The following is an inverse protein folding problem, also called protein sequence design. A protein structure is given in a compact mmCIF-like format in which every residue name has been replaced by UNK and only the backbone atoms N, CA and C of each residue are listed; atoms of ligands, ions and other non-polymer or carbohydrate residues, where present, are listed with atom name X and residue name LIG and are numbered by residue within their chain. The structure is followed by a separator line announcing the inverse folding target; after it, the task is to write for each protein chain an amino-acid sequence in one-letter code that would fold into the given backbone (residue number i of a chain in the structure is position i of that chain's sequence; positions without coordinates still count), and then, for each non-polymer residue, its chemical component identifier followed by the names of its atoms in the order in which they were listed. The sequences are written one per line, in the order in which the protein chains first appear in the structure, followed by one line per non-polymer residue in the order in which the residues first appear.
data_IF_602212626052
#
_entry.id   IF_602212626052
#
_cell.length_a   1.000
_cell.length_b   1.000
_cell.length_c   1.000
_cell.angle_alpha   90.00
_cell.angle_beta   90.00
_cell.angle_gamma   90.00
#
_symmetry.space_group_name_H-M   'P 1'
#
loop_
_entity.id
_entity.type
_entity.pdbx_description
1 polymer ?
#
# COMPACT_ATOMS: atom_id res chain seq x y z
N UNK A 1 -12.84 6.80 -1.44
CA UNK A 1 -13.81 6.92 -0.58
C UNK A 1 -13.52 7.90 0.45
N UNK A 2 -14.61 8.66 0.72
CA UNK A 2 -14.58 10.00 1.86
C UNK A 2 -14.26 9.60 3.05
N UNK A 3 -13.84 10.64 3.49
CA UNK A 3 -13.21 10.94 5.21
C UNK A 3 -14.24 10.22 6.09
N UNK A 4 -15.21 10.34 6.13
CA UNK A 4 -16.36 10.13 7.20
C UNK A 4 -16.17 8.24 7.12
N UNK A 5 -16.68 8.09 5.88
CA UNK A 5 -16.29 6.32 5.24
C UNK A 5 -14.95 5.74 5.95
N UNK A 6 -14.05 6.44 6.14
CA UNK A 6 -12.82 6.20 6.30
C UNK A 6 -12.64 6.05 7.65
N UNK A 7 -13.53 6.84 8.53
CA UNK A 7 -13.54 6.92 9.92
C UNK A 7 -14.20 5.73 10.73
N UNK A 8 -15.17 5.66 9.93
CA UNK A 8 -16.26 3.97 10.34
C UNK A 8 -15.22 2.57 9.70
N UNK A 9 -14.87 2.89 8.96
CA UNK A 9 -14.02 1.74 8.34
C UNK A 9 -12.81 1.40 9.21
N UNK A 10 -12.16 2.41 9.43
CA UNK A 10 -10.67 2.41 10.39
C UNK A 10 -11.50 2.48 11.67
N UNK A 11 -12.18 2.70 12.42
CA UNK A 11 -12.16 1.98 13.98
C UNK A 11 -13.25 1.07 13.91
N UNK A 12 -14.33 0.16 12.65
CA UNK A 12 -13.91 -1.19 12.78
C UNK A 12 -12.50 -2.03 12.91
N UNK A 13 -11.82 -1.31 11.64
CA UNK A 13 -10.34 -2.09 11.82
C UNK A 13 -9.69 -2.17 12.95
N UNK A 14 -9.44 -0.98 13.47
CA UNK A 14 -8.98 -1.19 14.83
C UNK A 14 -9.53 -1.72 16.06
N UNK A 15 -10.69 -1.67 16.45
CA UNK A 15 -11.40 -2.97 17.30
C UNK A 15 -11.29 -4.60 16.61
N UNK A 16 -11.30 -4.81 15.19
CA UNK A 16 -10.80 -6.30 15.22
C UNK A 16 -9.47 -6.74 15.06
N UNK A 17 -8.54 -5.76 14.69
CA UNK A 17 -6.93 -6.06 15.35
C UNK A 17 -6.99 -5.86 16.61
N UNK A 18 -6.96 -4.73 17.18
CA UNK A 18 -7.16 -4.84 18.94
C UNK A 18 -7.75 -6.26 19.44
N UNK A 19 -8.59 -7.15 18.91
CA UNK A 19 -9.30 -8.12 19.34
C UNK A 19 -8.47 -9.19 19.07
N UNK A 20 -7.72 -9.30 17.85
CA UNK A 20 -6.45 -10.90 17.69
C UNK A 20 -5.38 -10.38 18.69
N UNK A 21 -5.30 -11.94 19.96
CA UNK A 21 -3.83 -11.80 19.98
C UNK A 21 -3.15 -11.85 20.10
N UNK A 22 -2.72 -12.31 18.94
CA UNK A 22 -1.17 -11.92 17.96
C UNK A 22 -0.80 -10.63 17.72
N UNK A 23 -1.74 -10.02 17.48
CA UNK A 23 -1.40 -8.72 16.92
C UNK A 23 -1.88 -7.66 18.15
N UNK A 24 -2.31 -7.98 18.86
CA UNK A 24 -2.52 -6.80 20.40
C UNK A 24 -1.37 -7.17 21.60
N UNK A 25 -0.36 -8.09 21.05
CA UNK A 25 0.95 -8.10 21.93
C UNK A 25 2.13 -7.46 21.24
N UNK A 26 1.69 -6.75 20.55
CA UNK A 26 3.05 -5.77 19.46
C UNK A 26 2.79 -4.64 18.74
N UNK A 27 1.53 -4.08 19.75
CA UNK A 27 0.82 -2.77 20.25
C UNK A 27 1.16 -1.85 21.13
N UNK A 28 1.50 -0.79 21.16
CA UNK A 28 1.78 -0.06 22.37
C UNK A 28 0.84 0.51 22.73
N UNK A 29 0.77 0.64 24.76
CA UNK A 29 0.00 0.73 25.39
C UNK A 29 -0.96 2.13 24.78
N UNK A 30 -0.76 2.96 24.13
CA UNK A 30 -1.29 4.13 23.55
C UNK A 30 -2.72 3.26 22.64
N UNK A 31 -2.68 2.64 22.16
CA UNK A 31 -3.42 2.13 21.10
C UNK A 31 -4.56 1.91 22.17
N UNK A 32 -4.19 0.69 23.04
CA UNK A 32 -4.80 0.29 23.55
C UNK A 32 -6.28 0.94 24.74
N UNK A 33 -5.29 1.96 25.22
CA UNK A 33 -5.70 3.15 26.02
C UNK A 33 -6.94 3.91 24.76
N UNK A 34 -6.21 4.57 24.06
CA UNK A 34 -7.33 5.12 22.84
C UNK A 34 -8.67 4.27 21.90
N UNK A 35 -8.33 2.69 21.87
CA UNK A 35 -9.09 2.30 21.11
C UNK A 35 -8.52 2.14 19.43
N UNK A 36 -7.58 3.27 19.27
CA UNK A 36 -7.23 3.77 17.78
C UNK A 36 -5.97 3.58 17.45
N UNK A 37 -6.18 2.81 16.82
CA UNK A 37 -4.30 2.38 15.62
C UNK A 37 -3.65 3.39 14.81
N UNK A 38 -4.37 4.17 14.57
CA UNK A 38 -4.23 5.64 13.72
C UNK A 38 -3.51 6.68 14.81
N UNK A 39 -2.57 7.42 13.34
CA UNK A 39 -1.98 8.95 14.39
C UNK A 39 -3.14 9.87 14.35
N UNK A 40 -2.86 11.36 14.62
CA UNK A 40 -4.01 12.49 14.01
C UNK A 40 -3.84 12.89 13.32
N UNK A 41 -4.95 13.27 12.50
CA UNK A 41 -5.26 13.92 11.10
C UNK A 41 -3.52 14.07 10.24
N UNK A 42 -3.61 14.47 9.50
CA UNK A 42 -3.17 15.67 8.58
C UNK A 42 -3.60 16.48 8.49
N UNK A 43 -2.95 18.07 8.39
CA UNK A 43 -3.08 19.06 8.08
C UNK A 43 -3.15 19.26 6.46
N UNK A 44 -3.94 20.18 6.14
CA UNK A 44 -4.73 20.58 4.58
C UNK A 44 -2.58 20.55 4.05
N UNK A 45 -2.04 21.54 5.42
CA UNK A 45 -0.66 21.90 4.79
C UNK A 45 0.30 20.97 4.26
N UNK A 46 0.45 20.06 5.33
CA UNK A 46 1.36 18.66 5.34
C UNK A 46 0.56 17.87 3.97
N UNK A 47 -0.08 17.95 3.96
CA UNK A 47 -0.64 16.86 2.67
C UNK A 47 -0.58 18.13 0.92
N UNK A 48 -0.57 19.55 1.47
CA UNK A 48 -0.44 20.16 0.00
C UNK A 48 1.29 20.13 -0.49
N UNK A 49 2.08 20.17 1.12
CA UNK A 49 3.94 20.34 0.96
C UNK A 49 3.98 19.39 0.62
N UNK A 50 3.24 17.43 0.66
CA UNK A 50 3.65 16.38 0.00
C UNK A 50 3.44 16.20 -1.22
N UNK A 51 2.02 16.67 -1.71
CA UNK A 51 2.19 16.53 -2.84
C UNK A 51 3.04 18.12 -4.14
N UNK A 52 2.81 18.81 -3.41
CA UNK A 52 4.11 19.74 -4.31
C UNK A 52 5.53 19.27 -4.31
N UNK A 53 5.86 18.52 -3.28
CA UNK A 53 6.98 18.12 -3.12
C UNK A 53 7.04 16.67 -4.35
N UNK A 54 6.27 16.06 -4.86
CA UNK A 54 5.64 14.75 -5.43
C UNK A 54 5.47 15.16 -6.69
N UNK A 55 5.04 16.53 -6.71
CA UNK A 55 4.75 17.30 -8.40
C UNK A 55 3.36 16.57 -8.82
N UNK A 56 2.92 15.70 -7.90
CA UNK A 56 1.45 15.24 -7.92
C UNK A 56 0.03 15.29 -7.06
N UNK A 57 -0.95 15.72 -7.94
CA UNK A 57 -1.88 15.54 -6.07
C UNK A 57 -2.38 13.43 -5.96
N UNK A 58 -2.42 13.39 -4.77
CA UNK A 58 -2.62 12.48 -4.59
C UNK A 58 -3.93 11.91 -4.73
N UNK A 59 -4.05 10.44 -5.16
CA UNK A 59 -5.30 10.00 -5.39
C UNK A 59 -6.44 10.10 -4.19
N UNK A 60 -7.87 10.78 -4.53
CA UNK A 60 -8.39 10.95 -3.54
C UNK A 60 -8.82 9.80 -2.57
N UNK A 61 -9.00 8.89 -2.16
CA UNK A 61 -9.07 7.67 -1.08
C UNK A 61 -7.57 7.75 -0.26
N UNK A 62 -6.59 8.34 -0.90
CA UNK A 62 -5.32 8.18 -0.10
C UNK A 62 -5.16 9.41 0.33
N UNK A 63 -5.54 10.70 -0.40
CA UNK A 63 -5.68 12.15 0.29
C UNK A 63 -6.76 11.92 1.69
N UNK A 64 -8.10 11.66 1.20
CA UNK A 64 -9.07 11.75 2.67
C UNK A 64 -8.86 10.77 3.72
N UNK A 65 -7.59 9.70 3.25
CA UNK A 65 -7.40 8.96 4.81
C UNK A 65 -6.39 9.37 5.33
N UNK A 66 -5.76 10.43 4.57
CA UNK A 66 -4.90 11.17 5.31
C UNK A 66 -5.29 12.41 6.44
N UNK A 67 -6.64 12.98 5.99
CA UNK A 67 -7.98 13.35 6.57
C UNK A 67 -8.41 13.11 8.10
N UNK A 68 -7.63 11.92 8.26
CA UNK A 68 -8.65 10.76 9.02
C UNK A 68 -7.58 10.86 10.06
N UNK A 69 -6.15 10.13 9.62
CA UNK A 69 -4.98 9.35 10.45
C UNK A 69 -3.81 10.23 9.23
N UNK A 70 -2.53 10.49 10.24
CA UNK A 70 -1.51 10.66 9.20
C UNK A 70 -0.78 9.48 9.43
N UNK A 71 -0.72 8.50 8.92
CA UNK A 71 -0.25 7.04 8.86
C UNK A 71 -1.07 6.16 9.72
N UNK A 72 -1.06 5.23 9.96
CA UNK A 72 -1.50 3.73 10.29
C UNK A 72 -0.86 2.82 10.83
N UNK A 73 -0.85 2.11 12.59
CA UNK A 73 -0.06 1.22 12.46
C UNK A 73 -1.09 -0.10 11.95
N UNK A 74 -0.30 -0.95 11.89
CA UNK A 74 -0.89 -2.35 11.78
C UNK A 74 -1.54 -3.14 10.72
N UNK A 75 -1.47 -2.76 9.52
CA UNK A 75 -2.71 -2.46 8.14
C UNK A 75 -3.31 -3.83 8.24
N UNK A 76 -2.80 -5.18 8.82
CA UNK A 76 -2.93 -6.52 8.50
C UNK A 76 -1.28 -7.29 9.31
N UNK A 77 -1.53 -8.65 8.18
CA UNK A 77 -0.15 -9.79 8.99
C UNK A 77 0.87 -9.25 8.31
N UNK A 78 0.91 -8.69 6.60
CA UNK A 78 2.04 -8.42 6.05
C UNK A 78 2.43 -7.09 6.13
N UNK A 79 1.74 -5.97 6.09
CA UNK A 79 1.95 -4.40 6.08
C UNK A 79 1.98 -3.84 7.43
N UNK A 80 2.95 -3.55 7.58
CA UNK A 80 3.42 -3.20 9.29
C UNK A 80 2.50 -1.61 9.60
N UNK A 81 2.95 -0.91 8.90
CA UNK A 81 2.44 0.45 9.10
C UNK A 81 2.32 1.12 7.70
N UNK A 82 1.63 1.97 7.41
CA UNK A 82 1.33 2.88 6.66
C UNK A 82 2.00 4.37 6.88
N UNK A 83 3.12 5.04 6.00
CA UNK A 83 3.79 5.64 6.16
C UNK A 83 2.88 7.22 6.65
N UNK A 84 2.94 8.01 7.23
CA UNK A 84 2.58 9.61 7.12
C UNK A 84 3.12 10.20 5.93
N UNK A 85 2.07 11.21 5.70
CA UNK A 85 1.80 11.99 4.47
C UNK A 85 3.43 12.33 4.06
N UNK A 86 3.83 12.93 5.22
CA UNK A 86 5.73 13.31 4.91
C UNK A 86 6.40 12.73 4.51
N UNK A 87 6.26 11.16 4.58
CA UNK A 87 7.11 10.54 4.35
C UNK A 87 7.24 9.88 3.48
N UNK A 88 6.07 9.13 2.19
CA UNK A 88 6.02 9.10 1.55
C UNK A 88 6.66 9.33 0.45
N UNK A 89 6.97 8.81 -0.32
CA UNK A 89 8.23 9.21 -1.59
C UNK A 89 8.50 8.35 -2.46
N UNK A 90 8.93 8.56 -3.97
CA UNK A 90 9.23 7.77 -5.27
C UNK A 90 9.76 6.56 -4.80
N UNK A 91 9.90 5.54 -5.64
CA UNK A 91 10.48 4.12 -5.52
C UNK A 91 12.09 4.66 -5.78
N UNK A 92 12.45 5.53 -6.88
CA UNK A 92 13.93 5.74 -6.45
C UNK A 92 14.52 6.27 -5.45
N UNK A 93 13.94 7.20 -4.83
CA UNK A 93 14.16 7.91 -3.40
C UNK A 93 14.11 6.92 -2.14
N UNK A 94 12.89 5.88 -1.92
CA UNK A 94 12.62 5.51 -0.99
C UNK A 94 13.06 4.10 -0.93
N UNK A 95 13.03 3.10 -2.09
CA UNK A 95 13.78 1.80 -2.25
C UNK A 95 14.36 1.76 -3.18
N UNK A 96 15.93 2.02 -2.93
CA UNK A 96 16.33 1.55 -4.35
C UNK A 96 16.92 0.44 -5.08
N UNK A 97 16.74 -0.16 -3.78
CA UNK A 97 16.87 -2.16 -4.32
C UNK A 97 16.05 -2.18 -5.46
N UNK A 98 15.00 -1.86 -4.80
CA UNK A 98 13.47 -2.32 -5.51
C UNK A 98 13.73 -1.74 -7.20
N UNK A 99 13.90 -0.53 -7.10
CA UNK A 99 14.26 0.20 -8.03
C UNK A 99 15.00 -0.36 -9.46
N UNK A 100 16.33 -0.61 -8.58
CA UNK A 100 17.08 -1.24 -9.53
C UNK A 100 16.80 -2.55 -10.16
N UNK A 101 16.09 -3.90 -9.22
CA UNK A 101 15.14 -4.70 -9.83
C UNK A 101 14.21 -4.47 -10.57
N UNK A 102 13.31 -3.74 -10.61
CA UNK A 102 12.31 -2.79 -11.82
C UNK A 102 12.98 -2.57 -12.95
N UNK A 103 14.46 -1.72 -12.99
CA UNK A 103 15.15 -1.83 -14.21
C UNK A 103 15.50 -2.40 -14.91
N UNK A 104 15.98 -3.36 -14.07
CA UNK A 104 16.72 -5.12 -14.69
C UNK A 104 15.72 -5.53 -15.12
N UNK A 105 14.21 -5.21 -15.04
CA UNK A 105 13.00 -6.25 -15.31
C UNK A 105 12.72 -5.54 -16.54
N UNK A 106 12.89 -4.12 -16.77
CA UNK A 106 12.70 -3.49 -18.39
C UNK A 106 12.98 -4.12 -19.36
N UNK A 107 14.69 -4.32 -18.86
CA UNK A 107 15.59 -4.79 -20.18
C UNK A 107 16.02 -6.44 -20.17
N UNK A 108 14.98 -7.09 -19.49
CA UNK A 108 14.98 -8.77 -19.38
C UNK A 108 14.73 -9.07 -20.80
N UNK A 109 15.43 -10.10 -21.70
CA UNK A 109 14.80 -10.79 -22.31
C UNK A 109 13.12 -12.23 -22.09
N UNK A 110 13.03 -11.53 -20.63
CA UNK A 110 11.68 -12.24 -19.94
C UNK A 110 11.40 -13.42 -19.72
N UNK A 111 11.11 -14.36 -19.12
CA UNK A 111 11.25 -16.00 -18.78
C UNK A 111 10.34 -16.85 -19.78
N UNK A 112 9.98 -16.60 -20.85
CA UNK A 112 9.09 -16.76 -21.87
C UNK A 112 9.84 -17.75 -22.99
N UNK A 113 9.88 -18.74 -22.95
CA UNK A 113 10.53 -19.79 -24.17
C UNK A 113 9.44 -19.44 -25.53
N UNK A 114 8.43 -18.98 -25.49
CA UNK A 114 7.73 -18.57 -26.49
C UNK A 114 6.72 -17.36 -26.29
N UNK A 115 7.08 -16.53 -27.04
CA UNK A 115 6.15 -15.60 -26.73
C UNK A 115 5.76 -14.39 -28.76
N UNK A 116 5.29 -15.55 -29.42
CA UNK A 116 5.33 -14.69 -30.72
C UNK A 116 4.69 -12.95 -30.79
N UNK A 117 4.93 -12.75 -31.27
CA UNK A 117 4.35 -10.42 -31.43
C UNK A 117 4.78 -10.35 -29.60
N UNK A 118 5.70 -10.89 -29.07
CA UNK A 118 6.23 -10.13 -27.71
C UNK A 118 5.60 -9.66 -26.94
N UNK A 119 4.06 -10.03 -26.99
CA UNK A 119 2.83 -9.55 -26.05
C UNK A 119 3.26 -9.39 -24.75
N UNK A 120 3.83 -11.06 -24.06
CA UNK A 120 3.58 -11.43 -22.80
C UNK A 120 5.30 -11.23 -22.13
N UNK A 121 5.87 -10.54 -23.36
CA UNK A 121 7.42 -9.63 -22.85
C UNK A 121 7.21 -8.22 -22.25
N UNK A 122 6.57 -7.53 -23.39
CA UNK A 122 5.99 -6.34 -23.05
C UNK A 122 5.15 -5.72 -21.82
N UNK A 123 4.29 -6.83 -21.31
CA UNK A 123 2.85 -6.45 -20.70
C UNK A 123 4.34 -6.92 -19.15
N UNK A 124 4.50 -8.15 -18.86
CA UNK A 124 5.74 -8.75 -18.13
C UNK A 124 6.66 -7.07 -18.00
N UNK A 125 7.70 -6.45 -19.18
CA UNK A 125 7.95 -5.19 -18.86
C UNK A 125 7.60 -4.01 -18.11
N UNK A 126 5.77 -4.35 -18.89
CA UNK A 126 5.37 -2.67 -18.26
C UNK A 126 4.74 -3.28 -16.64
N UNK A 127 4.32 -4.38 -16.38
CA UNK A 127 3.95 -5.01 -15.20
C UNK A 127 4.73 -4.35 -13.97
N UNK A 128 6.21 -5.33 -14.19
CA UNK A 128 7.13 -5.84 -13.18
C UNK A 128 8.46 -4.53 -12.99
N UNK A 129 8.15 -3.85 -14.16
CA UNK A 129 9.61 -2.53 -14.74
C UNK A 129 9.17 -1.23 -14.37
N UNK A 130 8.34 -1.20 -15.44
CA UNK A 130 8.12 0.57 -15.33
C UNK A 130 7.00 1.20 -14.90
N UNK A 131 5.87 0.26 -14.51
CA UNK A 131 5.10 1.05 -13.44
C UNK A 131 5.61 0.75 -11.80
N UNK A 132 6.35 -0.39 -11.80
CA UNK A 132 7.00 -0.47 -10.08
C UNK A 132 7.64 1.07 -10.42
N UNK A 133 9.05 0.99 -10.77
CA UNK A 133 10.06 2.05 -10.91
C UNK A 133 9.28 3.36 -11.01
N UNK A 134 8.28 3.99 -11.55
CA UNK A 134 7.42 5.49 -10.53
C UNK A 134 6.47 5.10 -10.05
N UNK A 135 6.13 4.28 -9.04
CA UNK A 135 5.56 4.43 -8.22
C UNK A 135 5.91 4.91 -6.71
N UNK A 136 4.83 5.28 -6.23
CA UNK A 136 4.79 6.11 -4.82
C UNK A 136 4.72 4.93 -4.30
N UNK A 137 5.69 4.97 -2.83
CA UNK A 137 5.93 3.73 -1.93
C UNK A 137 4.97 4.83 -0.91
N UNK A 138 3.97 4.05 -0.32
CA UNK A 138 3.27 4.24 1.08
C UNK A 138 3.32 3.68 2.17
N UNK A 139 4.23 2.19 2.32
CA UNK A 139 4.32 1.72 3.73
C UNK A 139 5.80 1.81 3.96
N UNK A 140 6.32 1.36 4.93
CA UNK A 140 7.51 0.84 5.14
C UNK A 140 7.74 -0.52 4.76
N UNK A 141 8.90 -0.81 4.58
CA UNK A 141 9.15 -2.15 4.95
C UNK A 141 8.28 -3.05 5.80
N UNK A 142 7.52 -4.15 5.77
CA UNK A 142 7.18 -5.34 6.65
C UNK A 142 8.02 -6.14 6.60
N UNK A 143 7.16 -7.10 6.69
CA UNK A 143 7.47 -8.80 6.08
C UNK A 143 7.62 -8.36 4.61
N UNK A 144 9.69 -7.94 4.37
CA UNK A 144 9.96 -7.56 2.92
C UNK A 144 9.50 -7.33 1.81
N UNK A 145 8.13 -6.60 1.90
CA UNK A 145 6.87 -6.08 1.42
C UNK A 145 6.65 -4.42 0.98
N UNK A 146 6.12 -4.42 0.27
CA UNK A 146 5.75 -2.73 0.10
C UNK A 146 4.46 -2.60 -0.81
N UNK A 147 3.47 -1.80 -0.69
CA UNK A 147 3.01 -1.41 -1.06
C UNK A 147 3.15 -0.24 -1.98
N UNK A 148 2.91 0.15 -3.14
CA UNK A 148 3.00 0.52 -4.41
C UNK A 148 1.65 1.29 -4.87
N UNK A 149 1.84 2.20 -5.62
CA UNK A 149 0.69 2.89 -6.45
C UNK A 149 1.46 3.73 -7.91
N UNK A 150 0.52 3.22 -8.96
CA UNK A 150 0.88 3.80 -10.12
C UNK A 150 0.65 5.16 -10.80
N UNK A 151 1.51 6.28 -10.52
CA UNK A 151 0.99 7.37 -10.78
C UNK A 151 0.30 7.86 -12.14
N UNK A 152 0.31 7.06 -13.03
CA UNK A 152 0.30 6.83 -14.45
C UNK A 152 -0.99 5.72 -14.81
N UNK A 153 -1.39 4.82 -14.13
CA UNK A 153 -2.66 4.00 -13.82
C UNK A 153 -3.51 4.20 -13.12
N UNK A 154 -4.34 5.14 -14.39
CA UNK A 154 -5.76 6.37 -13.13
C UNK A 154 -6.75 5.51 -13.71
N UNK A 155 -7.66 5.42 -12.84
CA UNK A 155 -9.19 4.77 -13.05
C UNK A 155 -10.49 6.14 -13.39
N UNK A 156 -11.44 6.22 -13.39
CA UNK A 156 -12.63 6.75 -13.82
C UNK A 156 -12.57 8.01 -12.88
N UNK A 157 -11.91 7.67 -11.62
CA UNK A 157 -12.50 8.65 -10.16
C UNK A 157 -11.16 9.15 -9.51
N UNK A 158 -10.22 9.09 -10.42
CA UNK A 158 -8.59 9.62 -10.20
C UNK A 158 -8.43 8.94 -9.29
N UNK A 159 -8.72 7.73 -8.86
CA UNK A 159 -7.75 7.13 -8.00
C UNK A 159 -6.19 6.46 -8.72
N UNK A 160 -5.29 6.02 -7.88
CA UNK A 160 -3.86 5.11 -8.66
C UNK A 160 -4.33 4.01 -8.18
N UNK A 161 -4.23 2.99 -9.57
CA UNK A 161 -4.01 1.40 -8.95
C UNK A 161 -2.69 1.00 -8.35
N UNK A 162 -2.91 -0.23 -7.39
CA UNK A 162 -1.87 -0.17 -6.53
C UNK A 162 -1.89 -1.65 -6.26
N UNK A 163 -0.40 -2.11 -5.39
CA UNK A 163 -0.01 -3.34 -5.74
C UNK A 163 0.26 -3.33 -4.22
N UNK A 164 1.03 -4.72 -4.23
CA UNK A 164 1.87 -5.49 -3.23
C UNK A 164 3.05 -6.03 -3.98
N UNK A 165 4.48 -5.55 -4.12
CA UNK A 165 5.81 -6.26 -4.01
C UNK A 165 6.37 -6.98 -2.84
N UNK A 166 6.81 -8.38 -3.12
CA UNK A 166 6.76 -8.83 -1.49
C UNK A 166 8.35 -9.20 -2.34
N UNK A 167 9.80 -9.67 -1.23
CA UNK A 167 11.14 -10.24 -2.12
C UNK A 167 11.07 -11.71 -1.83
N UNK A 168 10.09 -11.87 -1.00
CA UNK A 168 10.55 -13.84 -1.51
C UNK A 168 9.84 -14.44 -2.42
N UNK A 169 9.09 -13.43 -3.22
CA UNK A 169 8.43 -13.82 -4.57
C UNK A 169 8.42 -12.36 -5.16
N UNK A 170 9.69 -12.07 -6.07
CA UNK A 170 9.67 -10.79 -6.34
C UNK A 170 8.97 -10.38 -7.80
N UNK A 171 7.63 -10.49 -7.64
CA UNK A 171 6.57 -10.06 -8.47
C UNK A 171 5.48 -9.35 -7.61
N UNK A 172 5.47 -7.98 -8.70
CA UNK A 172 4.32 -7.49 -8.12
C UNK A 172 3.10 -7.51 -8.37
N UNK A 173 2.28 -7.53 -7.71
CA UNK A 173 0.62 -7.93 -7.78
C UNK A 173 -0.18 -6.84 -7.74
N UNK A 174 -1.00 -6.66 -8.91
CA UNK A 174 -1.34 -5.13 -8.93
C UNK A 174 -2.69 -5.68 -9.03
N UNK A 175 -3.45 -5.67 -7.99
CA UNK A 175 -4.96 -5.84 -7.41
C UNK A 175 -5.87 -5.19 -7.38
N UNK A 176 -5.59 -3.45 -7.20
CA UNK A 176 -6.29 -3.11 -6.65
C UNK A 176 -6.29 -1.89 -7.29
N UNK A 177 -7.51 -1.40 -7.60
CA UNK A 177 -7.96 -0.23 -8.71
C UNK A 177 -7.68 1.48 -7.74
N UNK A 178 -7.23 1.25 -6.24
CA UNK A 178 -7.24 2.59 -5.38
C UNK A 178 -7.01 1.70 -4.46
N UNK A 179 -6.24 3.08 -3.57
CA UNK A 179 -5.57 2.81 -2.55
C UNK A 179 -6.91 1.99 -1.04
N UNK A 180 -7.84 3.00 -1.57
CA UNK A 180 -8.98 2.12 -0.59
C UNK A 180 -9.15 0.54 -0.89
N UNK A 181 -9.24 0.04 -2.13
CA UNK A 181 -9.60 -1.20 -2.40
C UNK A 181 -7.97 -2.20 -1.59
N UNK A 182 -6.89 -1.64 -1.50
CA UNK A 182 -5.67 -2.21 -1.25
C UNK A 182 -5.64 -2.46 0.50
N UNK A 183 -6.31 -1.49 1.17
CA UNK A 183 -6.61 -1.45 2.34
C UNK A 183 -7.85 -2.67 2.88
N UNK A 184 -8.36 -2.46 1.85
CA UNK A 184 -9.60 -3.21 2.20
C UNK A 184 -9.71 -5.04 1.72
N UNK A 185 -8.82 -5.12 0.97
CA UNK A 185 -8.52 -6.49 0.90
C UNK A 185 -7.00 -7.02 1.39
N UNK A 186 -6.27 -6.55 2.12
CA UNK A 186 -5.85 -6.58 3.75
C UNK A 186 -6.51 -6.81 4.60
N UNK A 187 -7.47 -5.92 5.15
CA UNK A 187 -8.17 -6.38 5.81
C UNK A 187 -9.05 -7.08 5.66
N UNK A 188 -9.98 -8.17 4.52
CA UNK A 188 -10.20 -8.87 3.90
C UNK A 188 -9.35 -10.36 4.50
N UNK A 189 -8.32 -10.05 3.82
CA UNK A 189 -6.96 -11.17 4.39
C UNK A 189 -6.71 -11.36 5.88
N UNK A 190 -6.93 -10.29 6.39
CA UNK A 190 -6.70 -10.16 8.05
C UNK A 190 -8.14 -10.92 8.53
N UNK A 191 -9.29 -11.17 8.38
CA UNK A 191 -10.20 -11.46 8.98
C UNK A 191 -10.42 -13.04 8.38
N UNK A 192 -10.08 -13.76 6.95
CA UNK A 192 -9.69 -14.77 6.48
C UNK A 192 -8.94 -15.43 7.55
N UNK A 193 -7.87 -15.45 7.51
CA UNK A 193 -6.47 -15.61 8.20
C UNK A 193 -6.69 -16.32 9.91
N UNK A 194 -7.71 -14.86 10.57
CA UNK A 194 -8.40 -14.82 11.95
C UNK A 194 -9.14 -15.93 12.16
N UNK A 195 -10.25 -15.99 11.25
CA UNK A 195 -11.30 -16.98 11.23
C UNK A 195 -10.62 -18.88 10.93
N UNK A 196 -9.75 -19.10 9.67
CA UNK A 196 -9.44 -20.52 9.91
C UNK A 196 -8.60 -20.68 11.23
N UNK A 197 -8.01 -19.28 12.17
CA UNK A 197 -7.19 -20.20 13.26
C UNK A 197 -8.34 -20.34 14.73
N UNK A 198 -9.61 -20.18 14.24
CA UNK A 198 -10.38 -20.50 15.49
C UNK A 198 -10.74 -21.64 14.73
N UNK A 199 -11.08 -21.83 13.55
CA UNK A 199 -11.33 -23.47 13.49
C UNK A 199 -10.67 -24.86 13.46
N UNK A 200 -9.43 -24.50 13.92
CA UNK A 200 -7.82 -24.90 13.62
C UNK A 200 -8.09 -25.34 15.14
#
# INVERSE_FOLDING_TARGET
MPPNQWQQFLNRLSRDLLADPELSEQLPDEVFDSGWLGFSPATENEIQATENRLGKKLPPSLRSFYEVTNGWRCVGCFIWNILPVGEVGWLPETVPHLFKIAQDVEETKGPFEKDPGGRRLRDHRNEQGTRVKRSLVITSEGDASHWLLDPETINTKGEWAGGRWSSWNPAMSWNADSFADLVRDEYETFLKLTADRQDS
#
